data_IF_529880131908
#
_entry.id   IF_529880131908
#
_cell.length_a   1.000
_cell.length_b   1.000
_cell.length_c   1.000
_cell.angle_alpha   90.00
_cell.angle_beta   90.00
_cell.angle_gamma   90.00
#
_symmetry.space_group_name_H-M   'P 1'
#
loop_
_entity.id
_entity.type
_entity.pdbx_description
1 polymer ?
#
# COMPACT_ATOMS: atom_id res chain seq x y z
N UNK A 1 22.03 10.92 44.75
CA UNK A 1 22.80 11.19 43.88
C UNK A 1 21.99 10.75 42.12
N UNK A 2 21.15 11.83 41.50
CA UNK A 2 20.74 11.66 40.37
C UNK A 2 21.98 11.32 39.43
N UNK A 3 22.39 11.03 38.96
CA UNK A 3 23.25 9.54 37.55
C UNK A 3 22.84 10.64 36.27
N UNK A 4 23.26 11.34 35.81
CA UNK A 4 23.32 11.94 34.14
C UNK A 4 23.04 11.07 33.68
N UNK A 5 22.29 10.76 32.24
CA UNK A 5 22.12 10.05 31.37
C UNK A 5 22.45 10.97 30.54
N UNK A 6 23.28 11.71 30.16
CA UNK A 6 23.61 12.44 29.40
C UNK A 6 24.74 11.40 27.98
N UNK A 7 24.12 10.71 27.15
CA UNK A 7 24.13 9.72 26.02
C UNK A 7 24.73 10.52 25.41
N UNK A 8 26.10 10.71 24.70
CA UNK A 8 26.27 11.80 23.59
C UNK A 8 26.47 10.99 22.07
N UNK A 9 25.17 11.27 21.79
CA UNK A 9 24.77 11.01 20.44
C UNK A 9 26.06 11.55 19.14
N UNK A 10 26.53 10.32 18.82
CA UNK A 10 27.63 11.25 17.88
C UNK A 10 27.42 10.11 16.53
N UNK A 11 26.28 10.98 15.38
CA UNK A 11 26.25 10.37 14.43
C UNK A 11 27.04 10.32 13.33
N UNK A 12 28.50 9.15 13.86
CA UNK A 12 29.43 8.92 11.94
C UNK A 12 28.60 8.40 11.18
N UNK A 13 28.64 8.54 9.98
CA UNK A 13 28.49 7.56 9.21
C UNK A 13 28.58 6.05 9.03
N UNK A 14 29.30 5.27 10.34
CA UNK A 14 29.64 4.29 10.51
C UNK A 14 29.42 4.00 12.29
N UNK A 15 28.99 4.98 12.85
CA UNK A 15 28.62 4.69 14.57
C UNK A 15 27.33 3.45 14.51
N UNK A 16 28.21 2.24 15.40
CA UNK A 16 26.80 1.75 15.94
C UNK A 16 26.55 1.83 17.29
N UNK A 17 25.31 1.62 17.32
CA UNK A 17 24.41 2.20 18.19
C UNK A 17 24.72 0.78 19.40
N UNK A 18 25.46 0.84 20.46
CA UNK A 18 25.66 -0.72 21.57
C UNK A 18 24.70 -0.01 22.66
N UNK A 19 23.64 -0.42 22.46
CA UNK A 19 22.86 -0.06 23.69
C UNK A 19 22.57 -1.70 24.56
N UNK A 20 23.14 -1.34 26.23
CA UNK A 20 23.25 -2.67 26.78
C UNK A 20 23.96 -3.85 26.29
N UNK A 21 25.23 -3.85 25.48
CA UNK A 21 25.55 -4.77 25.46
C UNK A 21 25.04 -6.35 24.62
N UNK A 22 24.07 -6.11 23.90
CA UNK A 22 23.50 -6.76 22.75
C UNK A 22 23.58 -6.76 21.23
N UNK A 23 23.94 -8.16 21.18
CA UNK A 23 24.75 -7.84 19.68
C UNK A 23 23.52 -7.40 18.78
N UNK A 24 23.69 -6.56 17.40
CA UNK A 24 22.66 -5.83 16.85
C UNK A 24 21.76 -6.72 16.23
N UNK A 25 20.88 -6.91 16.60
CA UNK A 25 19.44 -7.60 16.09
C UNK A 25 19.32 -7.11 15.01
N UNK A 26 18.64 -7.85 13.91
CA UNK A 26 19.10 -7.42 12.38
C UNK A 26 17.56 -6.13 12.38
N UNK A 27 17.73 -5.27 11.70
CA UNK A 27 16.87 -3.77 11.79
C UNK A 27 15.46 -4.48 12.17
N UNK A 28 15.08 -3.95 12.67
CA UNK A 28 13.25 -4.18 12.97
C UNK A 28 12.98 -3.85 12.23
N UNK A 29 13.07 -3.28 10.85
CA UNK A 29 12.32 -2.90 9.64
C UNK A 29 12.98 -3.54 8.88
N UNK A 30 12.16 -4.62 8.25
CA UNK A 30 12.69 -5.09 7.01
C UNK A 30 12.55 -7.53 7.37
N UNK A 31 12.19 -7.57 8.24
CA UNK A 31 11.92 -8.77 8.86
C UNK A 31 10.12 -8.91 8.65
N UNK A 32 9.92 -9.67 7.53
CA UNK A 32 8.56 -10.05 7.26
C UNK A 32 8.04 -11.03 8.26
N UNK A 33 7.08 -10.35 9.40
CA UNK A 33 6.36 -11.47 10.06
C UNK A 33 5.75 -12.57 9.49
N UNK A 34 6.87 -13.92 10.38
CA UNK A 34 5.97 -14.87 10.15
C UNK A 34 4.73 -15.60 10.62
N UNK A 35 4.14 -16.56 9.96
CA UNK A 35 2.96 -16.90 11.06
C UNK A 35 3.32 -17.39 12.42
N UNK A 36 2.41 -16.90 13.10
CA UNK A 36 2.46 -17.29 14.67
C UNK A 36 3.27 -15.89 15.52
N UNK A 37 4.21 -14.98 14.54
CA UNK A 37 4.75 -13.92 15.13
C UNK A 37 3.71 -12.99 15.76
N UNK A 38 3.75 -12.87 17.28
CA UNK A 38 3.29 -11.67 18.17
C UNK A 38 3.75 -10.42 18.58
N UNK A 39 3.46 -9.32 18.77
CA UNK A 39 3.89 -7.94 19.56
C UNK A 39 3.73 -8.38 20.58
N UNK A 40 4.42 -7.49 21.56
CA UNK A 40 4.45 -7.51 22.87
C UNK A 40 3.20 -7.57 24.01
N UNK A 41 2.18 -7.50 23.39
CA UNK A 41 0.86 -7.65 23.39
C UNK A 41 -0.02 -8.44 23.22
N UNK A 42 1.27 -9.63 22.59
CA UNK A 42 0.59 -10.44 22.07
C UNK A 42 -0.49 -10.66 20.89
N UNK A 43 -0.71 -9.84 19.99
CA UNK A 43 -1.37 -9.49 18.95
C UNK A 43 -0.68 -9.97 17.56
N UNK A 44 -0.96 -10.48 16.73
CA UNK A 44 -0.58 -11.46 15.50
C UNK A 44 0.50 -9.79 14.81
N UNK A 45 1.76 -10.23 14.76
CA UNK A 45 1.87 -9.34 13.40
C UNK A 45 1.72 -9.62 11.89
N UNK A 46 1.79 -10.93 11.77
CA UNK A 46 1.36 -12.00 10.44
C UNK A 46 -0.48 -11.65 10.23
N UNK A 47 -0.48 -10.86 8.68
CA UNK A 47 -1.95 -11.09 8.83
C UNK A 47 -1.61 -12.01 6.92
N UNK A 48 -2.16 -13.04 7.24
CA UNK A 48 -3.14 -13.40 5.78
C UNK A 48 -3.17 -12.38 4.75
N UNK A 49 -2.39 -12.27 3.95
CA UNK A 49 -2.88 -11.52 2.51
C UNK A 49 -3.50 -11.69 1.91
N UNK A 50 -4.77 -11.34 1.42
CA UNK A 50 -5.43 -12.16 0.89
C UNK A 50 -5.20 -12.33 -0.76
N UNK A 51 -6.27 -12.81 -1.71
CA UNK A 51 -5.56 -13.15 -3.07
C UNK A 51 -6.12 -11.61 -3.64
N UNK A 52 -5.20 -11.09 -4.24
CA UNK A 52 -5.40 -10.20 -5.33
C UNK A 52 -4.75 -10.39 -6.49
N UNK A 53 -5.09 -10.89 -7.07
CA UNK A 53 -4.94 -11.39 -7.95
C UNK A 53 -6.16 -10.78 -9.05
N UNK A 54 -7.23 -11.19 -9.13
CA UNK A 54 -8.43 -10.40 -9.43
C UNK A 54 -8.75 -8.55 -9.53
N UNK A 55 -8.10 -8.12 -8.67
CA UNK A 55 -8.17 -6.61 -8.68
C UNK A 55 -6.68 -6.20 -9.30
N UNK A 56 -5.41 -6.69 -9.70
CA UNK A 56 -4.61 -6.72 -10.26
C UNK A 56 -4.80 -7.07 -11.80
N UNK A 57 -4.98 -8.39 -12.04
CA UNK A 57 -5.61 -8.45 -13.49
C UNK A 57 -7.25 -9.14 -13.59
N UNK A 58 -8.16 -8.15 -13.50
CA UNK A 58 -9.79 -7.91 -13.63
C UNK A 58 -9.63 -8.66 -15.05
N UNK A 59 -11.00 -9.93 -15.47
CA UNK A 59 -11.62 -9.38 -17.05
C UNK A 59 -12.27 -8.81 -17.25
N UNK A 60 -13.26 -7.94 -15.89
CA UNK A 60 -13.70 -7.25 -16.44
C UNK A 60 -13.87 -6.26 -15.07
N UNK A 61 -14.01 -4.49 -15.50
CA UNK A 61 -14.18 -3.71 -14.44
C UNK A 61 -15.67 -2.84 -14.77
N UNK A 62 -16.08 -2.35 -13.42
CA UNK A 62 -17.24 -1.14 -13.64
C UNK A 62 -16.70 -0.15 -13.07
N UNK A 63 -17.05 1.40 -13.77
CA UNK A 63 -16.39 2.50 -13.60
C UNK A 63 -17.67 3.25 -12.93
N UNK A 64 -17.74 3.32 -11.66
CA UNK A 64 -18.80 4.20 -11.22
C UNK A 64 -18.67 5.43 -11.30
N UNK A 65 -20.15 6.31 -11.89
CA UNK A 65 -19.56 8.04 -11.73
C UNK A 65 -19.25 7.86 -13.32
N UNK A 66 -18.58 7.04 -13.95
CA UNK A 66 -18.44 7.06 -15.68
C UNK A 66 -18.51 8.64 -15.97
N UNK A 67 -18.13 9.42 -16.85
CA UNK A 67 -18.35 10.65 -17.71
C UNK A 67 -17.62 10.94 -19.15
N UNK A 68 -18.33 11.58 -20.00
CA UNK A 68 -17.75 11.96 -21.14
C UNK A 68 -17.87 13.25 -21.32
N UNK A 69 -18.21 13.65 -20.17
CA UNK A 69 -18.37 15.77 -20.40
C UNK A 69 -17.59 16.28 -20.60
N UNK A 70 -17.45 17.29 -21.13
CA UNK A 70 -16.28 18.14 -20.89
C UNK A 70 -16.11 18.97 -19.25
N UNK A 71 -15.03 18.64 -19.11
CA UNK A 71 -14.99 20.06 -18.42
C UNK A 71 -15.20 19.06 -16.68
N UNK A 72 -15.17 17.54 -16.81
CA UNK A 72 -15.58 17.29 -15.21
C UNK A 72 -14.34 16.42 -14.86
N UNK A 73 -14.17 16.38 -13.83
CA UNK A 73 -13.03 15.87 -13.52
C UNK A 73 -12.87 14.04 -13.77
N UNK A 74 -14.05 13.26 -13.70
CA UNK A 74 -14.24 11.77 -13.75
C UNK A 74 -14.11 11.62 -15.44
N UNK A 75 -14.52 12.26 -16.40
CA UNK A 75 -13.99 12.23 -17.39
C UNK A 75 -12.83 12.16 -18.26
N UNK A 76 -11.71 12.99 -17.42
CA UNK A 76 -10.54 12.01 -17.63
C UNK A 76 -9.78 10.79 -16.82
N UNK A 77 -10.57 10.56 -15.78
CA UNK A 77 -10.19 9.35 -15.65
C UNK A 77 -11.20 8.44 -16.18
N UNK A 78 -12.24 8.65 -16.14
CA UNK A 78 -13.14 7.30 -17.41
C UNK A 78 -12.00 7.21 -18.22
N UNK A 79 -11.81 8.30 -19.39
CA UNK A 79 -10.93 8.22 -20.52
C UNK A 79 -9.50 7.34 -20.07
N UNK A 80 -8.77 7.47 -19.11
CA UNK A 80 -7.52 6.62 -18.43
C UNK A 80 -7.76 5.29 -18.31
N UNK A 81 -9.09 5.28 -17.75
CA UNK A 81 -9.40 3.70 -17.62
C UNK A 81 -9.86 2.60 -18.63
N UNK A 82 -10.37 3.37 -19.86
CA UNK A 82 -10.58 3.09 -20.76
C UNK A 82 -9.23 2.36 -21.67
N UNK A 83 -8.39 3.40 -21.95
CA UNK A 83 -7.35 2.90 -22.27
C UNK A 83 -6.13 2.29 -21.51
N UNK A 84 -6.56 1.90 -20.01
CA UNK A 84 -5.66 1.12 -19.13
C UNK A 84 -6.70 -0.41 -19.40
N UNK A 85 -7.86 -0.28 -19.32
CA UNK A 85 -8.92 -1.87 -19.91
C UNK A 85 -8.23 -2.15 -21.04
N UNK A 86 -7.84 -1.54 -22.57
CA UNK A 86 -7.50 -1.87 -23.61
C UNK A 86 -6.33 -2.49 -23.47
N UNK A 87 -5.70 -1.74 -22.81
CA UNK A 87 -3.96 -2.62 -22.51
C UNK A 87 -3.99 -3.58 -22.20
N UNK A 88 -5.09 -3.74 -21.21
CA UNK A 88 -4.89 -5.00 -20.21
C UNK A 88 -5.64 -6.54 -20.25
N UNK A 89 -6.18 -6.00 -21.44
CA UNK A 89 -7.64 -7.23 -21.83
C UNK A 89 -8.76 -7.11 -21.40
N UNK A 90 -8.89 -5.94 -20.42
CA UNK A 90 -9.67 -6.04 -19.51
C UNK A 90 -11.28 -5.53 -20.24
N UNK A 91 -12.33 -6.21 -19.74
CA UNK A 91 -13.76 -5.08 -20.06
C UNK A 91 -14.25 -4.26 -19.42
N UNK A 92 -14.15 -3.05 -19.76
CA UNK A 92 -14.67 -2.20 -18.97
C UNK A 92 -16.03 -2.05 -19.14
N UNK A 93 -17.14 -1.73 -17.94
CA UNK A 93 -18.46 -1.25 -18.48
C UNK A 93 -18.60 0.22 -17.38
N UNK A 94 -18.80 1.41 -18.09
CA UNK A 94 -18.89 2.48 -17.38
C UNK A 94 -20.63 2.95 -16.77
N UNK A 95 -20.66 2.94 -15.50
CA UNK A 95 -21.93 3.12 -15.14
C UNK A 95 -22.27 4.31 -14.78
N UNK A 96 -23.28 4.81 -15.26
CA UNK A 96 -23.52 6.17 -15.02
C UNK A 96 -25.39 6.29 -14.76
N UNK A 97 -26.24 7.24 -14.05
CA UNK A 97 -27.31 6.73 -13.51
C UNK A 97 -27.92 7.76 -14.02
N UNK A 98 -28.10 8.03 -15.30
CA UNK A 98 -28.91 8.61 -16.70
C UNK A 98 -28.60 8.79 -17.79
N UNK A 99 -27.17 8.14 -17.84
CA UNK A 99 -26.99 7.93 -19.28
C UNK A 99 -27.18 6.19 -19.57
N UNK A 100 -27.45 5.78 -20.77
CA UNK A 100 -27.17 4.54 -21.49
C UNK A 100 -26.05 4.24 -21.97
N UNK A 101 -25.45 4.60 -22.60
CA UNK A 101 -23.41 5.09 -22.90
C UNK A 101 -22.50 5.82 -22.45
N UNK A 102 -21.41 6.23 -22.22
CA UNK A 102 -20.61 6.88 -22.18
C UNK A 102 -19.37 6.64 -22.99
N UNK A 103 -18.84 7.12 -23.87
CA UNK A 103 -17.83 6.67 -25.01
C UNK A 103 -18.55 5.78 -25.67
#
# INVERSE_FOLDING_TARGET
MLGSTHGTFTTGLRARVDACGESPRAAVHGVTAAPGDQDVSGRPLYAAVPDLDRFFRPESVAVVGASDAEGRPNTGITRQLLAWAERVGARLVPVHPTRTSVF
#
